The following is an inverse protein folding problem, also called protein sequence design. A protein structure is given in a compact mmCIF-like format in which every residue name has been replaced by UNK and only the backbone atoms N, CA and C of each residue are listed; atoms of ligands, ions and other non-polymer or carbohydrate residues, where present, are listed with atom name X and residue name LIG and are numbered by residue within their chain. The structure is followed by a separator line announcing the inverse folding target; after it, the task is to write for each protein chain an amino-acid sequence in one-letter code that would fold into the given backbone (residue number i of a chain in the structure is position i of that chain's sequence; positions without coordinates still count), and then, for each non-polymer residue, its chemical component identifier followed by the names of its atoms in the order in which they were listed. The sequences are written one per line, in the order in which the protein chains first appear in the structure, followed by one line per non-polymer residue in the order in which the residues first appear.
data_IF_476972768293
#
_entry.id   IF_476972768293
#
_cell.length_a   1.000
_cell.length_b   1.000
_cell.length_c   1.000
_cell.angle_alpha   90.00
_cell.angle_beta   90.00
_cell.angle_gamma   90.00
#
_symmetry.space_group_name_H-M   'P 1'
#
loop_
_entity.id
_entity.type
_entity.pdbx_description
1 polymer ?
#
# COMPACT_ATOMS: atom_id res chain seq x y z
N UNK A 1 6.95 24.06 -7.88
CA UNK A 1 7.87 22.99 -9.25
C UNK A 1 8.97 23.47 -9.37
N UNK A 2 10.19 22.36 -9.24
CA UNK A 2 11.74 22.48 -8.94
C UNK A 2 12.32 23.02 -10.23
N UNK A 3 13.18 23.62 -10.10
CA UNK A 3 14.18 23.88 -11.31
C UNK A 3 14.81 22.66 -11.40
N UNK A 4 15.11 22.45 -12.90
CA UNK A 4 16.02 21.51 -13.26
C UNK A 4 17.07 21.72 -13.20
N UNK A 5 17.99 22.13 -12.85
CA UNK A 5 19.15 22.34 -12.27
C UNK A 5 19.47 21.65 -10.49
N UNK A 6 18.75 22.06 -9.80
CA UNK A 6 18.65 21.35 -8.66
C UNK A 6 18.04 20.41 -8.92
N UNK A 7 17.11 19.95 -9.36
CA UNK A 7 16.42 18.36 -9.28
C UNK A 7 17.87 17.53 -10.41
N UNK A 8 18.56 17.77 -11.07
CA UNK A 8 19.79 17.29 -11.88
C UNK A 8 21.03 16.97 -10.71
N UNK A 9 21.02 18.39 -9.94
CA UNK A 9 22.02 18.52 -8.77
C UNK A 9 21.80 17.28 -7.72
N UNK A 10 20.39 16.85 -7.39
CA UNK A 10 20.19 16.05 -6.58
C UNK A 10 20.23 14.63 -6.48
N UNK A 11 19.77 14.21 -8.59
CA UNK A 11 19.91 12.75 -8.80
C UNK A 11 21.64 12.57 -8.22
N UNK A 12 22.35 13.78 -9.30
CA UNK A 12 24.36 13.23 -9.21
C UNK A 12 24.28 13.05 -7.45
N UNK A 13 23.88 13.93 -6.45
CA UNK A 13 24.34 13.68 -5.12
C UNK A 13 24.03 12.63 -4.39
N UNK A 14 22.98 12.25 -4.79
CA UNK A 14 22.20 10.89 -4.01
C UNK A 14 23.02 9.42 -4.61
N UNK A 15 23.17 9.54 -6.35
CA UNK A 15 23.45 8.38 -6.74
C UNK A 15 25.71 8.13 -6.25
N UNK A 16 26.13 6.86 -6.91
CA UNK A 16 27.06 6.22 -6.16
C UNK A 16 27.57 5.44 -7.92
N UNK A 17 27.93 5.96 -8.69
CA UNK A 17 28.88 7.10 -8.84
C UNK A 17 27.88 8.12 -10.08
N UNK A 18 28.34 9.32 -9.83
CA UNK A 18 27.47 10.72 -10.31
C UNK A 18 27.38 10.13 -11.72
N UNK A 19 25.70 9.83 -12.08
CA UNK A 19 24.81 9.57 -13.26
C UNK A 19 25.15 10.97 -14.16
N UNK A 20 25.86 10.74 -15.54
CA UNK A 20 25.38 11.60 -16.59
C UNK A 20 23.82 11.60 -17.25
N UNK A 21 23.39 12.92 -16.65
CA UNK A 21 21.73 13.28 -16.90
C UNK A 21 21.18 13.50 -18.29
N UNK A 22 20.70 13.07 -19.12
CA UNK A 22 20.56 13.71 -20.38
C UNK A 22 19.15 14.74 -20.70
N UNK A 23 17.97 13.84 -19.74
CA UNK A 23 16.82 13.98 -19.69
C UNK A 23 15.72 14.16 -18.27
N UNK A 24 14.80 14.97 -18.12
CA UNK A 24 14.20 14.84 -16.94
C UNK A 24 12.79 15.76 -17.28
N UNK A 25 11.73 14.66 -17.06
CA UNK A 25 10.57 14.54 -17.44
C UNK A 25 9.68 14.57 -15.71
N UNK A 26 8.20 15.77 -15.85
CA UNK A 26 7.38 15.36 -14.27
C UNK A 26 6.79 14.37 -15.00
N UNK A 27 6.52 13.47 -14.00
CA UNK A 27 5.57 12.27 -13.96
C UNK A 27 4.07 12.87 -13.15
N UNK A 28 3.09 13.38 -13.93
CA UNK A 28 2.05 13.76 -13.28
C UNK A 28 1.04 12.12 -13.08
N UNK A 29 1.77 11.72 -11.74
CA UNK A 29 1.33 10.77 -10.83
C UNK A 29 1.44 10.88 -9.08
N UNK A 30 0.26 10.53 -8.39
CA UNK A 30 0.70 10.33 -7.10
C UNK A 30 0.48 11.73 -6.55
N UNK A 31 0.87 11.55 -4.86
CA UNK A 31 1.02 12.92 -4.55
C UNK A 31 1.94 13.67 -4.23
N UNK A 32 2.96 13.00 -4.50
CA UNK A 32 4.08 13.76 -4.50
C UNK A 32 5.02 14.48 -5.53
N UNK A 33 5.71 15.10 -5.71
CA UNK A 33 6.10 15.50 -6.94
C UNK A 33 7.59 14.43 -7.40
N UNK A 34 7.07 13.83 -8.61
CA UNK A 34 7.57 12.42 -9.14
C UNK A 34 8.21 12.81 -11.01
N UNK A 35 9.61 12.69 -11.15
CA UNK A 35 10.16 12.61 -11.69
C UNK A 35 11.07 11.52 -12.72
N UNK A 36 10.31 11.76 -14.14
CA UNK A 36 11.46 10.15 -14.63
C UNK A 36 12.72 11.18 -14.97
N UNK A 37 13.90 10.48 -14.82
CA UNK A 37 15.42 10.87 -14.99
C UNK A 37 15.70 10.05 -16.02
N UNK A 38 16.35 10.45 -16.90
CA UNK A 38 16.94 9.39 -18.17
C UNK A 38 18.29 9.50 -18.32
N UNK A 39 19.28 8.91 -17.87
CA UNK A 39 20.73 9.02 -17.90
C UNK A 39 21.03 9.14 -19.32
N UNK A 40 22.25 9.32 -19.73
CA UNK A 40 22.81 9.51 -21.32
C UNK A 40 23.28 8.28 -21.76
N UNK A 41 22.79 6.98 -20.99
CA UNK A 41 22.92 5.58 -21.56
C UNK A 41 21.82 4.71 -21.61
N UNK A 42 20.61 5.71 -21.63
CA UNK A 42 19.57 5.42 -21.92
C UNK A 42 19.29 5.05 -20.51
N UNK A 43 18.99 4.94 -19.31
CA UNK A 43 18.54 4.17 -18.22
C UNK A 43 17.65 5.39 -17.59
N UNK A 44 16.54 4.86 -17.45
CA UNK A 44 15.72 5.53 -16.58
C UNK A 44 15.49 5.33 -14.87
N UNK A 45 15.72 6.46 -14.47
CA UNK A 45 15.38 6.65 -13.13
C UNK A 45 14.60 7.27 -12.61
N UNK A 46 13.64 6.81 -10.99
CA UNK A 46 12.76 7.79 -10.49
C UNK A 46 13.03 8.43 -9.21
N UNK A 47 13.04 10.10 -9.81
CA UNK A 47 13.54 10.82 -8.52
C UNK A 47 11.96 10.84 -7.63
N UNK A 48 11.62 10.53 -6.79
CA UNK A 48 10.19 11.30 -5.24
C UNK A 48 10.99 12.26 -4.95
N UNK A 49 10.76 13.19 -4.55
CA UNK A 49 10.30 14.48 -3.13
C UNK A 49 9.29 14.62 -2.71
N UNK A 50 9.39 14.24 -1.59
CA UNK A 50 8.47 14.25 0.11
C UNK A 50 8.20 15.23 0.26
N UNK A 51 6.86 16.00 -0.65
CA UNK A 51 6.24 17.60 0.10
C UNK A 51 5.16 17.35 0.95
N UNK A 52 4.72 15.93 0.28
CA UNK A 52 2.89 15.64 0.87
C UNK A 52 3.29 15.19 2.78
N UNK A 53 4.51 14.45 3.22
CA UNK A 53 4.80 14.37 4.50
C UNK A 53 6.28 13.96 4.64
N UNK A 54 6.60 15.68 4.50
CA UNK A 54 8.45 15.52 4.79
C UNK A 54 9.38 15.41 5.72
N UNK A 55 8.47 14.98 7.15
CA UNK A 55 9.72 14.37 8.30
C UNK A 55 9.08 12.98 8.08
N UNK A 56 7.61 12.62 7.61
CA UNK A 56 8.01 10.49 7.52
C UNK A 56 8.45 10.20 6.19
N UNK A 57 8.71 10.97 5.21
CA UNK A 57 9.45 10.30 3.44
C UNK A 57 10.45 9.39 3.91
N UNK A 58 11.60 10.20 4.85
CA UNK A 58 12.64 9.40 5.02
C UNK A 58 12.63 7.74 5.11
N UNK A 59 11.46 7.36 5.69
CA UNK A 59 10.97 5.90 6.00
C UNK A 59 10.76 4.97 5.13
N UNK A 60 10.27 6.08 3.75
CA UNK A 60 9.89 4.96 2.68
C UNK A 60 11.03 4.51 1.80
N UNK A 61 12.31 5.25 1.62
CA UNK A 61 13.45 4.65 0.79
C UNK A 61 14.38 3.37 1.89
N UNK A 62 13.95 3.73 3.31
CA UNK A 62 14.76 2.72 4.12
C UNK A 62 13.83 1.68 4.54
N UNK A 63 12.51 1.28 4.39
CA UNK A 63 11.65 0.74 4.57
C UNK A 63 11.56 -0.52 2.80
N UNK A 64 12.07 0.11 2.08
CA UNK A 64 12.36 -0.62 0.49
C UNK A 64 13.76 -1.24 0.77
N UNK A 65 14.72 -0.72 1.29
CA UNK A 65 16.00 -0.82 1.61
C UNK A 65 15.89 -2.42 2.28
N UNK A 66 15.45 -2.64 3.11
CA UNK A 66 15.12 -3.59 3.95
C UNK A 66 13.94 -4.63 3.45
N UNK A 67 13.43 -4.52 3.27
CA UNK A 67 11.95 -5.34 2.52
C UNK A 67 13.12 -5.61 1.45
N UNK A 68 14.13 -5.57 0.32
CA UNK A 68 14.66 -6.14 -0.53
C UNK A 68 15.92 -7.19 -0.30
N UNK A 69 16.29 -6.52 1.17
CA UNK A 69 17.14 -7.14 2.15
C UNK A 69 16.69 -7.79 2.55
N UNK A 70 15.30 -8.47 2.84
CA UNK A 70 14.92 -9.70 3.77
C UNK A 70 14.11 -10.95 2.97
N UNK A 71 13.13 -9.96 1.98
CA UNK A 71 12.56 -11.09 1.19
C UNK A 71 12.63 -10.69 0.04
N UNK A 72 12.13 -11.93 -0.87
CA UNK A 72 11.97 -11.90 -2.70
C UNK A 72 10.57 -10.85 -3.06
N UNK A 73 10.14 -9.33 -2.03
CA UNK A 73 9.23 -8.89 -2.58
C UNK A 73 10.46 -8.05 -3.84
N UNK A 74 9.44 -7.83 -4.94
CA UNK A 74 10.01 -7.01 -5.97
C UNK A 74 9.73 -5.16 -5.79
N UNK A 75 10.43 -4.76 -5.13
CA UNK A 75 10.63 -3.52 -4.39
C UNK A 75 11.65 -2.77 -5.43
N UNK A 76 11.54 -1.90 -6.21
CA UNK A 76 12.60 -0.86 -6.79
C UNK A 76 13.24 -0.35 -6.19
N UNK A 77 14.79 -0.87 -6.68
CA UNK A 77 15.89 -0.60 -5.71
C UNK A 77 15.69 1.34 -5.32
N UNK A 78 16.50 1.49 -4.57
CA UNK A 78 16.64 2.94 -3.96
C UNK A 78 18.37 2.71 -4.07
N UNK A 79 18.72 3.92 -5.12
CA UNK A 79 19.35 4.30 -5.29
C UNK A 79 20.45 5.25 -4.61
N UNK A 80 19.35 6.26 -3.67
CA UNK A 80 20.06 7.16 -3.45
C UNK A 80 19.14 8.19 -2.30
N UNK A 81 19.41 8.70 -1.15
CA UNK A 81 18.36 9.57 -0.39
C UNK A 81 19.29 10.89 -0.20
N UNK A 82 18.42 12.02 -0.34
CA UNK A 82 18.95 13.59 0.38
C UNK A 82 17.94 14.53 0.36
N UNK A 83 18.64 15.71 0.98
CA UNK A 83 17.29 16.69 1.22
C UNK A 83 18.28 18.06 0.02
N UNK A 84 18.97 18.09 0.28
CA UNK A 84 20.13 19.32 -0.68
C UNK A 84 20.50 18.73 -2.38
N UNK A 85 19.74 19.74 -3.01
CA UNK A 85 19.87 21.13 -2.85
C UNK A 85 18.13 21.33 -2.60
N UNK A 86 17.63 20.21 -2.72
CA UNK A 86 15.59 20.64 -3.05
C UNK A 86 15.13 21.11 -1.61
N UNK A 87 15.75 21.32 -0.50
CA UNK A 87 14.74 21.70 1.06
C UNK A 87 14.01 20.80 1.28
N UNK A 88 13.60 19.80 0.80
CA UNK A 88 12.96 18.64 0.73
C UNK A 88 13.68 17.32 1.00
N UNK A 89 13.38 16.40 1.72
CA UNK A 89 13.55 15.04 1.55
C UNK A 89 13.34 14.37 0.10
N UNK A 90 14.49 13.44 -0.35
CA UNK A 90 14.00 13.17 -1.86
C UNK A 90 14.60 11.62 -1.47
N UNK A 91 14.10 10.83 -2.28
CA UNK A 91 14.76 9.29 -2.69
C UNK A 91 14.78 9.19 -4.50
N UNK A 92 16.14 8.63 -4.94
CA UNK A 92 16.36 8.36 -6.17
C UNK A 92 16.15 6.78 -6.25
N UNK A 93 14.97 6.52 -7.00
CA UNK A 93 14.85 5.08 -7.44
C UNK A 93 15.28 4.53 -8.92
N UNK A 94 15.07 3.25 -8.83
CA UNK A 94 14.92 1.82 -9.87
C UNK A 94 13.61 3.01 -10.95
N UNK A 95 13.68 3.00 -12.12
CA UNK A 95 12.67 3.68 -12.42
C UNK A 95 11.86 2.20 -13.40
N UNK A 96 10.39 2.05 -12.75
CA UNK A 96 9.58 0.77 -13.16
C UNK A 96 9.08 1.20 -14.17
N UNK A 97 8.85 0.38 -15.61
CA UNK A 97 7.84 1.52 -16.80
C UNK A 97 6.40 1.02 -16.56
N UNK A 98 5.86 2.11 -16.84
CA UNK A 98 4.06 1.70 -17.10
C UNK A 98 3.54 0.20 -16.80
N UNK A 99 3.40 0.03 -15.80
CA UNK A 99 2.30 -1.52 -15.52
C UNK A 99 1.21 -1.93 -16.82
N UNK A 100 1.06 -3.23 -16.99
CA UNK A 100 0.38 -3.41 -17.61
C UNK A 100 -1.39 -3.75 -16.90
N UNK A 101 -2.54 -3.21 -16.96
CA UNK A 101 -3.67 -3.53 -16.78
C UNK A 101 -4.22 -2.29 -15.38
N UNK A 102 -5.41 -1.35 -15.61
CA UNK A 102 -6.14 -0.74 -14.65
C UNK A 102 -6.71 -1.48 -13.31
N UNK A 103 -7.17 -2.65 -13.67
CA UNK A 103 -7.97 -3.92 -12.93
C UNK A 103 -7.88 -5.17 -13.39
N UNK A 104 -7.86 -5.95 -11.67
CA UNK A 104 -7.43 -7.26 -12.30
C UNK A 104 -8.81 -8.35 -12.62
N UNK A 105 -9.74 -7.43 -13.26
CA UNK A 105 -10.29 -8.10 -14.29
C UNK A 105 -10.34 -7.76 -15.88
N UNK A 106 -9.32 -6.78 -16.10
CA UNK A 106 -8.57 -6.87 -17.13
C UNK A 106 -7.74 -7.95 -17.95
N UNK A 107 -7.31 -8.35 -16.83
CA UNK A 107 -6.60 -10.08 -17.03
C UNK A 107 -7.18 -11.03 -17.04
N UNK A 108 -6.47 -11.84 -17.84
CA UNK A 108 -7.48 -13.26 -18.07
C UNK A 108 -7.16 -13.84 -16.68
N UNK A 109 -8.04 -15.12 -16.46
CA UNK A 109 -8.34 -15.43 -15.60
C UNK A 109 -6.93 -15.88 -14.62
N UNK A 110 -6.14 -16.52 -15.28
CA UNK A 110 -4.87 -17.20 -14.96
C UNK A 110 -3.96 -16.34 -14.61
N UNK A 111 -3.67 -15.50 -15.51
CA UNK A 111 -2.96 -14.34 -14.90
C UNK A 111 -3.39 -13.66 -13.31
N UNK A 112 -4.57 -13.06 -13.67
CA UNK A 112 -5.38 -12.94 -12.39
C UNK A 112 -4.96 -14.04 -11.20
N UNK A 113 -5.40 -14.84 -11.22
CA UNK A 113 -4.94 -16.47 -10.09
C UNK A 113 -3.05 -16.22 -9.73
N UNK A 114 -2.78 -16.41 -10.98
CA UNK A 114 -1.11 -16.00 -10.55
C UNK A 114 -0.72 -14.51 -9.68
N UNK A 115 -1.44 -13.17 -10.20
CA UNK A 115 -1.25 -12.31 -9.41
C UNK A 115 -1.97 -12.41 -7.83
N UNK A 116 -2.94 -13.08 -7.58
CA UNK A 116 -3.47 -13.52 -6.36
C UNK A 116 -2.47 -13.98 -5.70
N UNK A 117 -1.54 -15.35 -6.07
CA UNK A 117 -1.29 -16.30 -5.37
C UNK A 117 0.35 -15.48 -5.03
N UNK A 118 0.45 -14.89 -5.69
CA UNK A 118 2.17 -13.47 -5.24
C UNK A 118 1.92 -13.02 -4.35
N UNK A 119 0.56 -11.98 -4.69
CA UNK A 119 0.49 -11.62 -3.46
C UNK A 119 0.15 -11.75 -2.31
N UNK A 120 -0.32 -13.26 -1.77
CA UNK A 120 -0.40 -14.02 -0.41
C UNK A 120 0.70 -14.33 -0.36
N UNK A 121 1.58 -14.96 -1.27
CA UNK A 121 3.63 -15.05 -0.55
C UNK A 121 3.98 -13.67 -0.67
N UNK A 122 4.39 -12.69 -1.35
CA UNK A 122 4.87 -11.33 -1.08
C UNK A 122 4.19 -10.91 0.56
N UNK A 123 3.17 -11.07 0.61
CA UNK A 123 2.15 -10.52 2.35
C UNK A 123 3.00 -11.13 2.74
N UNK A 124 2.89 -12.76 3.05
CA UNK A 124 3.20 -14.07 3.92
C UNK A 124 5.19 -13.69 4.34
N UNK A 125 5.81 -13.01 3.24
CA UNK A 125 7.31 -13.24 3.52
C UNK A 125 7.52 -11.24 3.93
N UNK A 126 7.43 -10.69 3.69
CA UNK A 126 6.47 -8.88 4.23
C UNK A 126 6.45 -9.04 6.15
N UNK A 127 5.00 -9.90 6.16
CA UNK A 127 4.83 -9.99 7.71
C UNK A 127 5.59 -10.52 8.66
N UNK A 128 6.86 -11.27 7.89
CA UNK A 128 7.84 -11.85 9.15
C UNK A 128 8.54 -10.78 9.67
N UNK A 129 8.93 -9.27 9.08
CA UNK A 129 9.73 -8.03 9.58
C UNK A 129 8.29 -7.81 10.52
N UNK A 130 9.35 -8.07 11.65
CA UNK A 130 7.68 -7.62 13.19
C UNK A 130 8.88 -6.41 13.22
N UNK A 131 7.96 -5.77 14.53
CA UNK A 131 8.09 -4.54 15.45
C UNK A 131 7.94 -4.63 16.47
N UNK A 132 8.43 -4.18 18.19
CA UNK A 132 7.92 -4.44 19.10
C UNK A 132 6.88 -3.72 19.32
N UNK A 133 6.43 -3.26 18.65
CA UNK A 133 4.75 -2.12 19.11
C UNK A 133 4.26 -2.14 17.82
N UNK A 134 3.04 -1.55 17.73
CA UNK A 134 2.13 -0.70 16.54
C UNK A 134 2.69 0.25 16.76
N UNK A 135 1.88 1.01 15.53
CA UNK A 135 2.22 2.49 15.22
C UNK A 135 2.98 2.60 14.18
N UNK A 136 3.07 4.08 13.95
CA UNK A 136 3.90 4.79 12.45
C UNK A 136 5.31 4.58 12.51
N UNK A 137 5.77 3.45 11.60
CA UNK A 137 7.45 3.99 11.20
C UNK A 137 8.26 4.73 10.95
N UNK A 138 9.47 4.95 11.42
CA UNK A 138 10.12 5.70 11.21
C UNK A 138 11.61 5.80 11.37
N UNK A 139 12.28 6.66 11.29
CA UNK A 139 13.72 6.47 11.92
C UNK A 139 14.70 6.92 13.17
N UNK A 140 15.26 6.26 13.30
CA UNK A 140 15.34 6.58 15.35
C UNK A 140 16.63 7.82 14.90
N UNK A 141 16.00 9.45 15.18
CA UNK A 141 16.99 10.11 15.44
C UNK A 141 17.37 10.50 16.58
N UNK A 142 17.20 9.81 17.67
CA UNK A 142 17.48 10.32 18.58
C UNK A 142 19.23 10.01 18.67
N UNK A 143 20.16 9.29 17.78
CA UNK A 143 21.30 8.88 17.96
C UNK A 143 21.99 10.07 16.88
N UNK A 144 21.17 11.56 16.82
CA UNK A 144 21.85 12.67 16.33
C UNK A 144 21.32 13.76 16.92
N UNK A 145 21.38 13.80 18.53
CA UNK A 145 21.06 14.93 19.36
C UNK A 145 21.89 16.14 18.37
N UNK A 146 22.76 16.30 17.99
CA UNK A 146 23.75 17.60 17.29
C UNK A 146 23.75 16.95 15.95
N UNK A 147 23.70 17.85 15.40
CA UNK A 147 23.84 17.89 13.62
C UNK A 147 22.47 17.06 13.18
N UNK A 148 22.46 18.18 11.97
CA UNK A 148 21.33 17.28 10.66
C UNK A 148 21.88 16.29 10.07
N UNK A 149 20.71 14.99 9.93
CA UNK A 149 21.02 13.84 9.82
C UNK A 149 21.92 14.16 8.10
N UNK A 150 23.06 13.69 8.13
CA UNK A 150 23.85 13.18 7.42
C UNK A 150 23.59 11.96 6.28
N UNK A 151 22.68 12.40 5.28
CA UNK A 151 21.83 11.41 4.55
C UNK A 151 22.59 9.77 3.98
N UNK A 152 23.81 9.63 4.00
CA UNK A 152 24.67 9.04 3.32
C UNK A 152 24.50 7.72 4.03
N UNK A 153 23.84 7.06 5.05
CA UNK A 153 23.89 6.06 5.80
C UNK A 153 22.78 5.73 6.53
N UNK A 154 21.38 6.00 5.94
CA UNK A 154 20.43 5.24 6.59
C UNK A 154 20.21 3.97 6.37
N UNK A 155 20.85 3.15 7.58
CA UNK A 155 20.89 1.34 7.32
C UNK A 155 19.21 1.55 7.85
N UNK A 156 18.80 0.22 6.75
CA UNK A 156 17.60 -0.39 7.39
C UNK A 156 17.21 -1.12 9.01
N UNK A 157 18.86 -1.24 9.64
CA UNK A 157 18.44 -1.26 10.70
C UNK A 157 18.11 -0.25 11.83
N UNK A 158 17.39 1.49 11.22
CA UNK A 158 17.50 2.55 11.70
C UNK A 158 15.77 2.35 11.88
N UNK A 159 15.10 1.70 11.43
CA UNK A 159 13.62 1.94 11.03
C UNK A 159 12.92 0.92 12.87
N UNK A 160 12.32 1.99 13.33
CA UNK A 160 11.97 1.81 14.61
C UNK A 160 10.36 2.33 15.11
N UNK A 161 9.27 2.34 15.90
CA UNK A 161 8.12 2.94 15.54
C UNK A 161 8.16 3.91 16.10
N UNK A 162 7.97 5.37 15.49
CA UNK A 162 8.13 6.88 16.19
C UNK A 162 6.76 7.12 16.41
N UNK A 163 5.93 6.60 16.24
CA UNK A 163 4.46 7.00 16.67
C UNK A 163 3.44 5.71 17.63
N UNK A 164 3.90 5.55 18.63
CA UNK A 164 3.30 4.46 19.16
C UNK A 164 1.76 4.44 19.57
N UNK A 165 0.73 3.38 18.62
CA UNK A 165 -0.57 3.85 19.00
C UNK A 165 -1.03 2.15 19.24
N UNK A 166 -1.91 1.61 20.01
CA UNK A 166 -2.54 0.44 20.30
C UNK A 166 -3.19 0.31 19.36
N UNK A 167 -3.12 -1.16 18.82
CA UNK A 167 -4.12 -1.80 17.67
C UNK A 167 -5.60 -1.48 17.82
N UNK A 168 -6.56 -1.46 18.87
CA UNK A 168 -7.59 -1.67 19.03
C UNK A 168 -7.66 0.55 18.33
N UNK A 169 -7.31 1.58 19.14
CA UNK A 169 -7.13 2.70 18.72
C UNK A 169 -6.67 2.77 17.13
N UNK A 170 -5.89 2.13 16.56
CA UNK A 170 -5.72 2.03 15.52
C UNK A 170 -7.13 1.97 14.68
N UNK A 171 -7.76 0.57 15.10
CA UNK A 171 -8.86 -0.24 14.71
C UNK A 171 -10.11 1.51 14.37
N UNK A 172 -10.43 1.79 15.56
CA UNK A 172 -11.54 2.87 15.80
C UNK A 172 -10.93 4.39 15.09
N UNK A 173 -10.06 4.64 15.03
CA UNK A 173 -9.93 5.93 13.75
C UNK A 173 -9.54 5.36 12.40
N UNK A 174 -9.43 3.86 12.30
CA UNK A 174 -9.87 3.68 10.62
C UNK A 174 -11.23 3.37 10.38
N UNK A 175 -12.26 2.54 11.03
CA UNK A 175 -13.33 2.85 11.68
C UNK A 175 -14.15 4.40 11.53
N UNK A 176 -13.69 5.23 12.25
CA UNK A 176 -14.51 6.88 12.41
C UNK A 176 -14.38 7.06 10.93
N UNK A 177 -13.02 7.54 10.44
CA UNK A 177 -12.50 8.00 9.21
C UNK A 177 -13.82 7.51 8.23
N UNK A 178 -13.17 6.12 7.77
CA UNK A 178 -14.06 5.51 6.83
C UNK A 178 -15.41 5.26 6.79
N UNK A 179 -15.68 5.64 8.03
CA UNK A 179 -17.47 5.77 8.14
C UNK A 179 -17.82 7.26 7.23
N UNK A 180 -16.97 8.25 8.16
CA UNK A 180 -17.14 9.65 7.71
C UNK A 180 -16.90 9.82 6.17
N UNK A 181 -16.18 9.13 5.67
CA UNK A 181 -16.02 9.21 3.77
C UNK A 181 -17.43 8.61 3.53
N UNK A 182 -18.05 7.98 4.25
CA UNK A 182 -19.16 7.23 3.65
C UNK A 182 -20.21 8.39 3.54
N UNK A 183 -20.28 9.42 4.22
CA UNK A 183 -21.63 10.76 4.13
C UNK A 183 -21.72 11.07 2.97
N UNK A 184 -22.92 11.48 2.22
CA UNK A 184 -23.64 11.90 1.02
C UNK A 184 -22.82 10.67 0.06
N UNK A 185 -22.80 9.58 0.41
CA UNK A 185 -22.41 8.18 -0.69
C UNK A 185 -23.78 7.59 -0.43
N UNK A 186 -24.23 6.54 -1.45
CA UNK A 186 -25.15 5.94 -1.19
C UNK A 186 -25.33 4.74 -0.38
N UNK A 187 -24.13 4.56 0.64
CA UNK A 187 -24.24 3.98 1.35
C UNK A 187 -24.31 4.60 2.88
N UNK A 188 -24.26 6.35 2.86
CA UNK A 188 -24.82 6.93 4.01
C UNK A 188 -26.05 6.10 4.68
N UNK A 189 -26.78 5.52 5.05
CA UNK A 189 -28.04 5.03 5.37
C UNK A 189 -27.22 4.11 6.39
N UNK A 190 -26.32 3.59 6.08
CA UNK A 190 -25.75 2.17 6.70
C UNK A 190 -25.10 2.66 8.02
N UNK A 191 -23.78 3.72 7.66
CA UNK A 191 -23.39 4.15 9.18
C UNK A 191 -23.39 3.70 10.43
N UNK A 192 -24.19 3.87 11.16
CA UNK A 192 -24.70 3.75 12.22
C UNK A 192 -25.04 2.41 12.72
N UNK A 193 -25.22 1.50 11.67
CA UNK A 193 -25.57 -0.35 11.53
C UNK A 193 -23.65 -0.84 12.09
N UNK A 194 -22.64 0.17 10.92
CA UNK A 194 -22.20 -0.28 10.43
C UNK A 194 -20.60 0.13 11.45
N UNK A 195 -20.93 1.44 12.21
CA UNK A 195 -20.42 1.71 13.10
C UNK A 195 -20.54 0.75 14.57
N UNK A 196 -21.73 0.52 14.68
CA UNK A 196 -22.62 -0.50 15.67
C UNK A 196 -21.31 -1.46 15.89
N UNK A 197 -22.04 -2.42 14.15
CA UNK A 197 -21.10 -3.90 14.36
C UNK A 197 -19.18 -3.61 14.11
N UNK A 198 -19.05 -2.21 14.08
CA UNK A 198 -17.23 -2.10 14.06
C UNK A 198 -17.08 -2.09 15.61
N UNK A 199 -17.65 -1.60 16.39
CA UNK A 199 -17.31 -1.27 17.97
C UNK A 199 -17.68 -1.95 18.60
N UNK A 200 -17.93 -3.20 18.66
CA UNK A 200 -18.64 -4.55 18.88
C UNK A 200 -17.59 -5.41 18.56
N UNK A 201 -17.42 -5.60 17.45
CA UNK A 201 -16.20 -6.69 16.85
C UNK A 201 -14.87 -5.54 17.57
N UNK A 202 -14.49 -4.67 17.44
CA UNK A 202 -13.32 -4.27 18.04
C UNK A 202 -13.08 -4.57 19.52
N UNK A 203 -14.07 -4.63 20.15
CA UNK A 203 -14.55 -4.73 21.55
C UNK A 203 -13.76 -6.14 21.83
N UNK A 204 -14.73 -7.20 20.92
CA UNK A 204 -14.34 -8.34 21.25
C UNK A 204 -12.91 -9.23 20.76
N UNK A 205 -11.88 -8.23 19.78
CA UNK A 205 -11.02 -9.35 19.90
C UNK A 205 -10.04 -9.15 20.78
N UNK A 206 -9.04 -10.40 20.39
CA UNK A 206 -8.28 -11.10 21.36
C UNK A 206 -6.56 -10.47 20.89
N UNK A 207 -6.39 -9.06 21.80
CA UNK A 207 -5.20 -8.45 21.42
C UNK A 207 -3.84 -9.11 21.68
N UNK A 208 -3.65 -9.91 22.81
CA UNK A 208 -2.65 -10.51 23.54
C UNK A 208 -1.78 -11.40 22.55
N UNK A 209 -2.55 -11.97 21.67
CA UNK A 209 -1.56 -12.65 20.40
C UNK A 209 -1.25 -12.16 19.38
N UNK A 210 -1.20 -10.81 19.16
CA UNK A 210 -1.09 -9.92 18.00
C UNK A 210 0.50 -9.14 18.30
N UNK A 211 1.40 -9.79 16.82
CA UNK A 211 2.52 -9.55 16.82
C UNK A 211 2.44 -8.41 15.40
N UNK A 212 2.80 -7.19 16.03
CA UNK A 212 3.30 -5.85 15.05
C UNK A 212 3.91 -6.38 13.90
N UNK A 213 3.95 -6.18 12.57
CA UNK A 213 4.71 -6.38 11.40
C UNK A 213 4.15 -5.23 10.77
N UNK A 214 5.75 -5.34 9.59
CA UNK A 214 5.69 -4.35 8.63
C UNK A 214 4.77 -5.09 7.55
N UNK A 215 3.60 -3.49 7.37
CA UNK A 215 2.36 -3.87 6.22
C UNK A 215 3.06 -2.44 5.50
N UNK A 216 2.08 -3.22 4.16
CA UNK A 216 2.07 -2.07 3.32
C UNK A 216 0.97 -1.20 2.72
N UNK A 217 -0.06 -1.25 4.03
CA UNK A 217 -1.33 -0.55 4.30
C UNK A 217 -1.97 -0.50 3.16
N UNK A 218 -1.87 -0.57 1.94
CA UNK A 218 -2.47 -0.22 0.12
C UNK A 218 -1.44 -0.59 -0.63
N UNK A 219 -1.85 -2.41 -0.44
CA UNK A 219 -1.76 -3.76 -1.05
C UNK A 219 -2.32 -3.58 -2.12
N UNK A 220 -2.47 -2.46 -3.08
CA UNK A 220 -3.74 -2.87 -4.29
C UNK A 220 -2.88 -2.87 -5.75
N UNK A 221 -3.37 -3.21 -6.57
CA UNK A 221 -3.47 -3.12 -8.08
C UNK A 221 -2.62 -1.69 -8.81
N UNK A 222 -3.28 -0.84 -8.05
CA UNK A 222 -2.27 0.98 -9.12
C UNK A 222 -0.71 0.68 -8.38
N UNK A 223 -0.86 0.05 -7.34
CA UNK A 223 0.70 -0.10 -6.38
C UNK A 223 1.88 -1.28 -7.23
N UNK A 224 0.81 -1.80 -7.95
CA UNK A 224 1.60 -3.21 -8.78
C UNK A 224 1.67 -2.98 -9.86
N UNK A 225 3.36 -3.38 -10.41
CA UNK A 225 3.56 -3.23 -11.75
C UNK A 225 3.20 -4.39 -12.00
N UNK A 226 2.62 -4.66 -13.21
CA UNK A 226 1.90 -5.98 -13.39
C UNK A 226 2.37 -5.96 -14.91
N UNK A 227 2.95 -7.31 -15.41
CA UNK A 227 3.58 -8.03 -16.47
C UNK A 227 2.98 -9.19 -16.50
N UNK A 228 1.44 -9.46 -17.39
CA UNK A 228 0.85 -11.02 -17.52
C UNK A 228 2.18 -11.50 -18.56
N UNK A 229 2.32 -11.24 -18.90
CA UNK A 229 2.87 -12.03 -20.15
C UNK A 229 4.43 -12.62 -19.25
N UNK A 230 5.54 -12.46 -18.46
CA UNK A 230 6.46 -12.81 -17.29
C UNK A 230 5.58 -13.91 -16.79
N UNK A 231 7.12 -14.84 -16.17
CA UNK A 231 6.92 -15.79 -15.66
C UNK A 231 6.62 -15.57 -13.81
N UNK A 232 6.80 -14.27 -14.18
CA UNK A 232 6.55 -13.35 -12.00
C UNK A 232 5.57 -12.09 -12.58
N UNK A 233 4.54 -12.64 -12.33
CA UNK A 233 3.36 -11.45 -12.75
C UNK A 233 3.44 -9.92 -12.04
N UNK A 234 3.72 -10.07 -11.33
CA UNK A 234 4.29 -8.88 -10.16
C UNK A 234 5.67 -8.01 -10.52
N UNK A 235 5.73 -7.32 -11.28
CA UNK A 235 7.12 -6.90 -11.65
C UNK A 235 7.87 -5.72 -10.04
N UNK A 236 6.82 -5.17 -9.85
CA UNK A 236 7.07 -4.02 -8.37
C UNK A 236 6.09 -4.07 -7.81
N UNK A 237 6.41 -3.69 -6.77
CA UNK A 237 5.47 -3.44 -5.45
C UNK A 237 5.85 -2.03 -5.23
N UNK A 238 4.49 -1.09 -5.20
CA UNK A 238 5.05 0.24 -5.28
C UNK A 238 4.27 1.21 -4.04
N UNK A 239 4.33 2.35 -3.69
CA UNK A 239 4.03 3.30 -2.96
C UNK A 239 4.26 3.25 -1.72
N UNK A 240 5.25 3.07 -0.04
CA UNK A 240 5.85 2.44 0.50
C UNK A 240 5.82 3.95 1.11
N UNK A 241 4.38 4.58 0.79
CA UNK A 241 4.41 6.42 1.89
C UNK A 241 3.89 6.08 3.15
N UNK A 242 4.62 6.12 4.10
CA UNK A 242 3.98 5.90 5.65
C UNK A 242 3.56 4.52 6.45
N UNK A 243 5.04 3.85 5.84
CA UNK A 243 5.25 2.66 6.77
C UNK A 243 4.74 2.38 8.16
N UNK A 244 4.31 1.09 8.02
CA UNK A 244 3.41 0.87 9.48
C UNK A 244 3.43 -0.27 10.25
N UNK A 245 3.69 -0.16 11.53
CA UNK A 245 3.75 -1.65 12.33
C UNK A 245 2.46 -2.25 12.68
N UNK A 246 1.53 -3.07 11.76
CA UNK A 246 -0.04 -3.25 12.35
C UNK A 246 0.21 -4.90 12.40
N UNK A 247 -1.04 -5.27 12.50
CA UNK A 247 -2.00 -6.53 12.46
C UNK A 247 -1.24 -7.31 10.95
N UNK A 248 -1.04 -7.93 11.10
CA UNK A 248 -0.37 -8.87 9.51
C UNK A 248 -1.73 -9.46 8.80
N UNK A 249 -2.49 -9.85 9.74
CA UNK A 249 -4.06 -9.87 8.95
C UNK A 249 -4.80 -9.03 8.51
N UNK A 250 -4.58 -7.94 8.96
CA UNK A 250 -5.11 -6.94 8.26
C UNK A 250 -5.15 -6.56 7.04
N UNK A 251 -3.76 -6.63 6.77
CA UNK A 251 -2.86 -6.22 5.54
C UNK A 251 -3.38 -7.23 4.36
N UNK A 252 -3.23 -8.37 4.61
CA UNK A 252 -3.97 -9.49 4.30
C UNK A 252 -5.01 -9.26 3.84
N UNK A 253 -6.17 -8.99 4.41
CA UNK A 253 -7.53 -9.22 4.41
C UNK A 253 -7.69 -8.49 3.30
N UNK A 254 -7.48 -6.62 3.84
CA UNK A 254 -7.00 -5.70 2.56
C UNK A 254 -6.57 -5.70 1.17
N UNK A 255 -5.67 -6.24 1.02
CA UNK A 255 -5.12 -6.93 0.17
C UNK A 255 -5.91 -7.92 -0.56
N UNK A 256 -6.58 -8.62 -0.50
CA UNK A 256 -7.13 -9.67 -0.70
C UNK A 256 -8.40 -9.43 -1.21
N UNK A 257 -9.27 -8.01 -0.97
CA UNK A 257 -10.48 -7.64 -0.67
C UNK A 257 -10.76 -6.44 -1.85
N UNK A 258 -9.36 -6.33 -2.20
CA UNK A 258 -8.93 -4.87 -3.00
C UNK A 258 -8.85 -5.78 -4.62
N UNK A 259 -8.11 -6.37 -3.81
CA UNK A 259 -7.69 -7.45 -5.79
C UNK A 259 -8.73 -7.99 -6.05
N UNK A 260 -9.66 -8.75 -5.28
CA UNK A 260 -10.65 -10.29 -5.97
C UNK A 260 -11.99 -9.53 -5.88
N UNK A 261 -12.55 -8.29 -5.14
CA UNK A 261 -13.75 -7.80 -4.68
C UNK A 261 -14.05 -6.93 -5.89
N UNK A 262 -13.59 -6.68 -6.98
CA UNK A 262 -13.73 -5.75 -8.43
C UNK A 262 -14.89 -5.58 -9.09
N UNK A 263 -15.34 -5.13 -9.05
CA UNK A 263 -17.18 -4.71 -10.29
C UNK A 263 -17.06 -5.99 -11.73
N UNK A 264 -15.69 -5.95 -12.18
CA UNK A 264 -15.31 -6.53 -13.61
C UNK A 264 -15.29 -8.01 -13.20
N UNK A 265 -14.90 -8.62 -11.64
CA UNK A 265 -14.99 -10.07 -11.55
C UNK A 265 -16.38 -10.98 -11.48
N UNK A 266 -16.75 -11.77 -12.06
CA UNK A 266 -17.75 -12.90 -11.54
C UNK A 266 -17.53 -13.08 -10.41
N UNK A 267 -18.90 -13.69 -9.62
CA UNK A 267 -18.50 -14.34 -8.42
C UNK A 267 -17.88 -15.65 -8.44
N UNK A 268 -18.22 -16.70 -9.73
CA UNK A 268 -16.90 -17.54 -9.49
C UNK A 268 -15.23 -16.89 -9.47
N UNK A 269 -15.01 -16.34 -10.31
CA UNK A 269 -13.93 -15.61 -9.95
C UNK A 269 -13.38 -15.18 -9.08
N UNK A 270 -14.05 -14.68 -8.46
CA UNK A 270 -13.98 -13.54 -6.95
C UNK A 270 -13.11 -14.69 -6.18
N UNK A 271 -14.29 -15.93 -6.15
CA UNK A 271 -13.90 -16.73 -5.02
C UNK A 271 -12.86 -17.49 -5.24
N UNK A 272 -12.24 -17.57 -6.56
CA UNK A 272 -11.04 -18.81 -6.96
C UNK A 272 -9.93 -18.07 -6.52
N UNK A 273 -10.09 -16.87 -6.94
CA UNK A 273 -8.86 -15.60 -6.49
C UNK A 273 -8.77 -15.61 -5.34
N UNK A 274 -9.87 -15.38 -4.39
CA UNK A 274 -9.32 -15.43 -2.60
C UNK A 274 -8.83 -16.53 -2.54
N UNK A 275 -9.12 -18.20 -3.05
CA UNK A 275 -8.77 -18.82 -2.60
C UNK A 275 -7.00 -18.58 -2.79
N UNK A 276 -6.89 -18.58 -3.78
CA UNK A 276 -5.42 -18.35 -4.88
C UNK A 276 -4.60 -17.45 -4.01
N UNK A 277 -5.14 -16.67 -3.38
CA UNK A 277 -4.28 -15.84 -2.31
C UNK A 277 -3.81 -16.24 -1.05
N UNK A 278 -5.33 -16.94 -0.63
CA UNK A 278 -5.29 -17.43 0.79
C UNK A 278 -4.36 -18.28 1.25
N UNK A 279 -4.26 -20.02 -0.08
CA UNK A 279 -3.95 -20.75 0.00
C UNK A 279 -2.25 -20.10 -0.01
N UNK A 280 -1.91 -19.44 -0.68
CA UNK A 280 -0.64 -18.86 -0.93
C UNK A 280 0.19 -18.32 0.29
N UNK A 281 -0.73 -17.18 1.04
CA UNK A 281 -0.41 -16.32 2.05
C UNK A 281 -0.15 -17.57 3.40
N UNK A 282 -0.99 -19.05 3.57
CA UNK A 282 -1.00 -19.69 4.77
C UNK A 282 -1.62 -19.70 5.90
N UNK A 283 -2.05 -18.36 5.82
CA UNK A 283 -3.36 -18.65 6.65
C UNK A 283 -4.70 -19.28 6.05
N UNK A 284 -5.51 -20.08 7.21
CA UNK A 284 -6.82 -21.03 7.31
C UNK A 284 -7.92 -20.07 7.38
N UNK A 285 -8.80 -19.64 6.83
CA UNK A 285 -9.88 -19.28 7.00
C UNK A 285 -10.79 -19.27 8.63
N UNK A 286 -10.34 -19.08 8.92
CA UNK A 286 -10.93 -18.56 10.66
C UNK A 286 -11.37 -17.60 10.80
N UNK A 287 -12.74 -17.57 11.02
CA UNK A 287 -13.67 -16.97 11.44
C UNK A 287 -13.90 -16.49 12.87
N UNK A 288 -13.28 -14.94 12.93
CA UNK A 288 -12.77 -14.25 13.98
C UNK A 288 -13.28 -13.08 14.43
N UNK A 289 -13.45 -12.12 15.38
CA UNK A 289 -14.00 -10.84 15.60
C UNK A 289 -13.09 -10.10 14.67
N UNK A 290 -11.93 -10.82 15.00
CA UNK A 290 -10.60 -9.62 14.47
C UNK A 290 -10.61 -10.00 12.77
N UNK A 291 -11.19 -10.97 12.04
CA UNK A 291 -11.18 -11.00 10.85
C UNK A 291 -12.25 -10.25 10.37
N UNK A 292 -13.40 -10.87 11.04
CA UNK A 292 -14.99 -10.35 10.63
C UNK A 292 -14.74 -8.70 10.64
N UNK A 293 -13.89 -8.02 11.36
CA UNK A 293 -13.69 -6.49 12.01
C UNK A 293 -12.50 -5.76 10.27
N UNK A 294 -11.65 -6.79 9.91
CA UNK A 294 -10.62 -6.39 8.76
C UNK A 294 -11.43 -6.42 7.45
N UNK A 295 -12.33 -7.35 7.45
CA UNK A 295 -13.45 -7.74 6.38
C UNK A 295 -14.69 -6.33 6.30
N UNK A 296 -15.13 -6.08 7.15
CA UNK A 296 -15.93 -4.83 8.19
C UNK A 296 -15.11 -3.54 6.73
N UNK A 297 -13.76 -3.19 7.44
CA UNK A 297 -13.03 -2.45 7.03
C UNK A 297 -13.10 -2.16 6.15
N UNK A 298 -12.59 -3.76 4.86
CA UNK A 298 -12.65 -3.57 3.41
C UNK A 298 -13.43 -3.08 2.80
N UNK A 299 -14.51 -4.03 3.07
CA UNK A 299 -16.13 -3.51 2.59
C UNK A 299 -16.77 -2.04 2.26
N UNK A 300 -16.47 -1.35 3.34
CA UNK A 300 -15.76 0.06 3.72
C UNK A 300 -15.07 0.89 2.24
N UNK A 301 -13.66 0.49 2.89
CA UNK A 301 -12.94 0.74 1.73
C UNK A 301 -13.44 0.69 0.54
N UNK A 302 -13.89 -0.47 0.02
CA UNK A 302 -14.31 -0.45 -1.38
C UNK A 302 -15.70 0.26 -1.42
N UNK A 303 -16.30 0.60 -1.00
CA UNK A 303 -17.67 1.41 -0.98
C UNK A 303 -17.47 2.79 -0.77
N UNK A 304 -16.47 3.32 -0.63
CA UNK A 304 -16.11 5.00 -0.24
C UNK A 304 -15.34 5.05 -1.79
N UNK A 305 -14.70 4.26 -2.23
CA UNK A 305 -14.06 4.07 -3.58
C UNK A 305 -15.32 3.68 -5.24
N UNK A 306 -16.60 3.47 -5.27
CA UNK A 306 -16.92 3.45 -5.89
C UNK A 306 -17.28 4.19 -7.20
N UNK A 307 -16.85 5.75 -6.95
CA UNK A 307 -16.99 6.81 -8.00
C UNK A 307 -15.58 6.25 -9.21
N UNK A 308 -14.34 5.69 -8.48
CA UNK A 308 -13.17 5.25 -9.07
C UNK A 308 -13.44 3.97 -9.37
N UNK A 309 -14.18 2.69 -8.92
CA UNK A 309 -13.86 1.69 -9.44
C UNK A 309 -15.47 1.74 -10.58
N UNK A 310 -16.40 2.73 -10.34
CA UNK A 310 -17.50 2.43 -11.53
C UNK A 310 -17.30 3.50 -12.64
N UNK A 311 -15.89 4.46 -12.58
CA UNK A 311 -15.27 5.42 -13.61
C UNK A 311 -15.50 4.66 -15.04
N UNK A 312 -16.41 5.62 -15.75
CA UNK A 312 -16.79 5.03 -17.41
C UNK A 312 -17.93 3.71 -17.56
N UNK A 313 -17.93 3.55 -16.20
CA UNK A 313 -19.00 2.69 -16.35
C UNK A 313 -20.56 3.23 -17.09
N UNK A 314 -21.55 2.41 -17.15
CA UNK A 314 -22.46 2.62 -17.38
C UNK A 314 -23.25 3.13 -15.87
N UNK A 315 -24.69 3.69 -16.22
CA UNK A 315 -25.72 4.25 -14.82
C UNK A 315 -26.15 2.62 -14.32
N UNK A 316 -26.30 1.55 -15.16
CA UNK A 316 -26.86 0.36 -14.64
C UNK A 316 -26.00 -0.15 -13.91
N UNK A 317 -24.84 -0.38 -14.66
CA UNK A 317 -23.47 -1.23 -14.05
C UNK A 317 -23.07 -0.48 -12.58
N UNK A 318 -23.33 1.16 -12.37
CA UNK A 318 -22.82 1.66 -11.30
C UNK A 318 -23.99 1.17 -10.11
N UNK A 319 -25.04 1.14 -10.72
CA UNK A 319 -26.21 0.89 -9.50
C UNK A 319 -26.33 -0.74 -9.61
N UNK A 320 -26.19 -1.72 -10.18
CA UNK A 320 -25.55 -2.64 -9.74
C UNK A 320 -24.66 -2.79 -9.10
N UNK A 321 -23.68 -2.18 -9.27
CA UNK A 321 -22.35 -2.67 -8.28
C UNK A 321 -22.47 -1.66 -6.36
N UNK A 322 -23.31 -0.56 -6.47
CA UNK A 322 -24.21 -0.07 -5.01
C UNK A 322 -24.58 -1.29 -4.79
N UNK A 323 -25.99 -2.10 -5.18
CA UNK A 323 -26.61 -3.52 -5.08
C UNK A 323 -25.54 -4.38 -4.17
N UNK A 324 -24.97 -4.52 -5.15
CA UNK A 324 -23.42 -5.49 -4.52
C UNK A 324 -23.11 -5.12 -3.38
N UNK A 325 -22.30 -3.43 -3.13
CA UNK A 325 -21.94 -3.25 -1.95
C UNK A 325 -23.29 -3.35 -0.87
N UNK A 326 -24.29 -3.26 -1.07
CA UNK A 326 -25.74 -3.25 0.17
C UNK A 326 -26.02 -4.46 0.60
N UNK A 327 -25.51 -5.54 -0.48
CA UNK A 327 -25.92 -7.41 -0.26
C UNK A 327 -24.80 -7.88 0.84
N UNK A 328 -23.67 -7.08 0.11
CA UNK A 328 -22.36 -7.80 1.30
C UNK A 328 -22.32 -6.81 2.53
N UNK A 329 -23.01 -5.71 3.00
CA UNK A 329 -23.07 -5.43 4.13
C UNK A 329 -24.21 -5.92 4.71
N UNK A 330 -25.15 -6.15 4.21
CA UNK A 330 -26.08 -7.36 4.58
C UNK A 330 -25.70 -8.68 5.41
N UNK A 331 -25.06 -9.14 4.55
CA UNK A 331 -24.46 -10.11 4.99
C UNK A 331 -23.19 -10.25 6.40
N UNK A 332 -22.34 -9.30 6.10
CA UNK A 332 -22.12 -8.68 7.37
C UNK A 332 -22.58 -8.33 8.63
N UNK A 333 -23.75 -8.21 8.44
CA UNK A 333 -24.82 -7.73 9.41
C UNK A 333 -25.68 -8.56 9.90
N UNK A 334 -25.84 -9.71 9.15
CA UNK A 334 -26.59 -10.34 9.75
C UNK A 334 -25.83 -11.82 10.37
N UNK A 335 -24.87 -11.77 10.50
CA UNK A 335 -23.81 -12.57 11.45
C UNK A 335 -23.77 -12.10 12.75
N UNK A 336 -24.71 -10.94 13.85
CA UNK A 336 -24.56 -10.59 14.72
C UNK A 336 -24.54 -11.55 15.99
#
# INVERSE_FOLDING_TARGET
MFVRDALSAAVETACDPDPAIDTISTIEAGNNHAYRVTLADDTDLLLKVGTRFPDAFPAEPATMRRVRAETDLPVPRVHGTGTDPLEYPYAVYEYVPDCEAEWVGDLSHEAAQHLCREAGRHLRELHRITFPEFGRIGLDTDASADDTPVADVLDADALTVVDPTPLDDLLRQSLDRQLGDLADTPFDTRRDSLEALGTDLVERIDYDDVTPALVHGDYRLDNLCVDPSADRVTAAVLDWELPTALDPLWDAVMAQSLLTAGHRLDPDSRRSLRRAFWDAYGNGVVDTPRRRCYELLARIRLARHLDTECRGLSDAARRARITDHHEAFDELLADR
#
